data_IF_539122481032
#
_entry.id   IF_539122481032
#
_cell.length_a   1.000
_cell.length_b   1.000
_cell.length_c   1.000
_cell.angle_alpha   90.00
_cell.angle_beta   90.00
_cell.angle_gamma   90.00
#
_symmetry.space_group_name_H-M   'P 1'
#
loop_
_entity.id
_entity.type
_entity.pdbx_description
1 polymer ?
#
# COMPACT_ATOMS: atom_id res chain seq x y z
N UNK A 1 -1.73 -0.76 -10.58
CA UNK A 1 -2.98 -0.29 -9.91
C UNK A 1 -2.64 -0.06 -7.97
N UNK A 2 -2.73 0.72 -7.81
CA UNK A 2 -2.50 1.07 -6.27
C UNK A 2 -4.00 1.23 -6.16
N UNK A 3 -4.70 0.41 -4.86
CA UNK A 3 -5.92 0.65 -4.66
C UNK A 3 -5.80 1.55 -3.94
N UNK A 4 -6.24 2.87 -3.96
CA UNK A 4 -6.99 3.40 -2.37
C UNK A 4 -7.96 2.85 -2.12
N UNK A 5 -8.19 2.67 -0.80
CA UNK A 5 -9.03 2.33 0.02
C UNK A 5 -10.22 3.02 0.56
N UNK A 6 -9.45 3.91 1.61
CA UNK A 6 -10.05 5.02 1.84
C UNK A 6 -8.65 5.94 2.82
N UNK A 7 -9.33 7.43 2.31
CA UNK A 7 -8.72 8.38 3.41
C UNK A 7 -9.54 8.88 4.36
N UNK A 8 -8.93 8.67 5.60
CA UNK A 8 -8.90 8.97 7.05
C UNK A 8 -7.79 9.77 8.03
N UNK A 9 -8.03 10.83 8.43
CA UNK A 9 -7.39 11.40 9.74
C UNK A 9 -5.84 11.60 8.80
N UNK A 10 -5.73 11.95 7.26
CA UNK A 10 -5.03 12.29 6.45
C UNK A 10 -4.53 11.02 6.49
N UNK A 11 -4.74 10.42 6.54
CA UNK A 11 -3.83 8.88 5.67
C UNK A 11 -4.55 7.73 5.08
N UNK A 12 -3.90 7.51 3.99
CA UNK A 12 -4.55 6.43 3.07
C UNK A 12 -4.42 5.08 4.64
N UNK A 13 -5.53 4.71 4.47
CA UNK A 13 -5.83 2.97 5.15
C UNK A 13 -5.93 1.92 3.87
N UNK A 14 -4.87 0.85 4.64
CA UNK A 14 -4.50 0.04 3.15
C UNK A 14 -5.32 -1.22 4.03
N UNK A 15 -5.81 -2.03 2.75
CA UNK A 15 -6.37 -3.61 3.04
C UNK A 15 -5.69 -4.43 2.63
N UNK A 16 -4.42 -4.77 3.57
CA UNK A 16 -3.88 -6.03 3.27
C UNK A 16 -4.53 -7.65 2.41
N UNK A 17 -4.83 -8.21 2.63
CA UNK A 17 -6.00 -9.29 1.55
C UNK A 17 -6.28 -8.40 0.08
N UNK A 18 -6.80 -7.27 0.48
CA UNK A 18 -7.06 -6.76 -1.02
C UNK A 18 -6.19 -6.14 -1.68
N UNK A 19 -5.03 -5.80 -1.21
CA UNK A 19 -3.75 -5.20 -1.78
C UNK A 19 -3.14 -6.20 -2.39
N UNK A 20 -2.82 -7.81 -1.48
CA UNK A 20 -2.23 -8.84 -2.02
C UNK A 20 -3.13 -9.68 -2.85
N UNK A 21 -4.48 -9.45 -3.53
CA UNK A 21 -4.96 -10.34 -4.56
C UNK A 21 -4.83 -9.28 -5.79
N UNK A 22 -4.27 -7.96 -5.69
CA UNK A 22 -5.15 -7.38 -6.69
C UNK A 22 -2.98 -7.17 -7.12
N UNK A 23 -2.32 -7.58 -6.45
CA UNK A 23 -0.76 -7.95 -6.75
C UNK A 23 -1.09 -9.20 -7.64
N UNK A 24 -1.73 -10.16 -6.95
CA UNK A 24 -1.78 -11.78 -7.20
C UNK A 24 -2.25 -11.29 -8.75
N UNK A 25 -3.58 -10.33 -9.12
CA UNK A 25 -4.02 -10.69 -10.60
C UNK A 25 -2.85 -9.84 -11.20
N UNK A 26 -2.33 -8.96 -10.77
CA UNK A 26 -1.14 -7.71 -11.79
C UNK A 26 -0.07 -8.75 -12.13
N UNK A 27 0.61 -9.80 -11.78
CA UNK A 27 1.62 -10.40 -11.74
C UNK A 27 1.00 -11.88 -11.66
N UNK A 28 0.12 -12.36 -12.34
CA UNK A 28 -0.43 -13.58 -12.15
C UNK A 28 0.09 -14.48 -12.74
N UNK A 29 1.10 -13.89 -13.91
CA UNK A 29 2.38 -15.35 -14.70
C UNK A 29 3.42 -15.35 -13.85
N UNK A 30 3.60 -14.55 -12.71
CA UNK A 30 5.02 -14.47 -11.84
C UNK A 30 4.92 -15.95 -10.86
N UNK A 31 5.99 -16.16 -10.42
CA UNK A 31 5.89 -17.16 -9.00
C UNK A 31 4.77 -16.37 -7.93
N UNK A 32 3.90 -17.35 -7.39
CA UNK A 32 3.38 -16.79 -6.24
C UNK A 32 3.55 -16.60 -5.10
N UNK A 33 4.83 -17.37 -4.26
CA UNK A 33 5.31 -16.87 -3.69
C UNK A 33 6.38 -15.28 -3.52
N UNK A 34 6.75 -15.37 -4.70
CA UNK A 34 7.39 -14.01 -4.82
C UNK A 34 6.61 -12.77 -5.13
N UNK A 35 5.46 -13.29 -5.57
CA UNK A 35 4.46 -12.01 -5.60
C UNK A 35 3.89 -11.69 -4.51
N UNK A 36 3.68 -12.53 -3.27
CA UNK A 36 3.47 -12.70 -2.24
C UNK A 36 4.44 -11.51 -1.05
N UNK A 37 5.66 -12.06 -1.27
CA UNK A 37 6.84 -11.37 -0.50
C UNK A 37 6.81 -9.88 -1.11
N UNK A 38 6.94 -9.76 -2.33
CA UNK A 38 6.95 -8.45 -2.84
C UNK A 38 5.38 -7.61 -2.49
N UNK A 39 4.73 -8.42 -2.07
CA UNK A 39 3.46 -7.33 -1.85
C UNK A 39 3.29 -7.01 -0.42
N UNK A 40 3.86 -7.84 0.28
CA UNK A 40 4.49 -7.45 1.74
C UNK A 40 5.51 -5.92 1.79
N UNK A 41 6.68 -6.30 1.02
CA UNK A 41 7.38 -5.25 0.88
C UNK A 41 6.58 -4.14 0.65
N UNK A 42 6.33 -3.92 -0.49
CA UNK A 42 5.83 -2.99 -1.01
C UNK A 42 4.42 -2.13 -0.26
N UNK A 43 3.58 -3.19 0.52
CA UNK A 43 2.63 -2.17 1.25
C UNK A 43 3.50 -1.79 2.43
N UNK A 44 4.73 -1.93 2.50
CA UNK A 44 5.13 -1.26 4.06
C UNK A 44 6.29 -0.39 3.76
N UNK A 45 6.26 -0.20 2.44
CA UNK A 45 6.91 0.97 1.69
C UNK A 45 5.69 2.05 1.65
N UNK A 46 4.14 1.62 1.22
CA UNK A 46 3.39 2.50 1.07
C UNK A 46 2.58 3.09 2.90
N UNK A 47 2.94 2.28 3.73
CA UNK A 47 2.77 2.80 5.34
C UNK A 47 3.53 3.40 5.55
N UNK A 48 4.95 3.57 5.22
CA UNK A 48 6.23 4.41 5.64
C UNK A 48 5.74 6.11 4.49
N UNK A 49 5.59 5.96 3.13
CA UNK A 49 5.05 6.93 2.34
C UNK A 49 4.17 7.82 3.34
N UNK A 50 3.02 6.87 3.55
CA UNK A 50 1.76 7.48 4.45
C UNK A 50 2.20 8.10 5.68
N UNK A 51 2.77 7.94 6.72
CA UNK A 51 3.54 8.77 7.79
C UNK A 51 4.31 10.08 7.29
N UNK A 52 5.25 10.07 5.91
CA UNK A 52 5.60 11.10 5.74
C UNK A 52 4.77 12.48 5.19
N UNK A 53 3.76 11.67 4.51
CA UNK A 53 2.52 12.43 4.25
C UNK A 53 1.72 13.43 5.19
N UNK A 54 1.58 12.55 6.24
CA UNK A 54 0.96 12.91 7.82
C UNK A 54 1.37 14.16 8.47
N UNK A 55 3.15 14.03 8.03
CA UNK A 55 3.93 14.86 8.51
C UNK A 55 4.04 16.44 8.13
N UNK A 56 3.72 16.23 6.74
CA UNK A 56 4.00 17.08 5.78
C UNK A 56 2.79 18.27 5.94
N UNK A 57 1.67 17.63 6.78
CA UNK A 57 0.07 18.67 6.60
C UNK A 57 0.27 18.94 7.50
N UNK A 58 0.68 18.24 8.94
CA UNK A 58 0.38 19.50 9.91
C UNK A 58 2.17 20.41 10.09
N UNK A 59 3.04 20.86 9.37
CA UNK A 59 3.78 21.67 9.25
C UNK A 59 3.18 23.04 8.29
N UNK A 60 2.46 22.87 8.09
CA UNK A 60 1.69 23.69 6.82
C UNK A 60 0.33 24.51 7.28
N UNK A 61 -0.28 24.02 8.63
CA UNK A 61 -0.70 24.88 9.33
C UNK A 61 -0.27 25.91 10.77
#
# INVERSE_FOLDING_TARGET
>A
MITLHTVSNEKINYHDGHHLAMMGLTFKNSDQEDVKNYAAKHLEEMKKFNEQLSTITGELT
#
